data_IF_495107721868
#
_entry.id   IF_495107721868
#
_cell.length_a   1.000
_cell.length_b   1.000
_cell.length_c   1.000
_cell.angle_alpha   90.00
_cell.angle_beta   90.00
_cell.angle_gamma   90.00
#
_symmetry.space_group_name_H-M   'P 1'
#
loop_
_entity.id
_entity.type
_entity.pdbx_description
1 polymer ?
#
# COMPACT_ATOMS: atom_id res chain seq x y z
N UNK A 1 2.33 18.40 -27.52
CA UNK A 1 1.09 19.20 -28.24
C UNK A 1 1.05 19.10 -30.10
N UNK A 2 1.87 19.38 -30.64
CA UNK A 2 1.64 19.50 -31.86
C UNK A 2 1.62 18.02 -33.09
N UNK A 3 2.18 17.16 -32.29
CA UNK A 3 2.17 15.66 -32.19
C UNK A 3 1.01 15.44 -32.53
N UNK A 4 0.52 15.25 -31.25
CA UNK A 4 -1.33 15.03 -31.52
C UNK A 4 -2.12 15.77 -31.97
N UNK A 5 -2.18 16.99 -32.15
CA UNK A 5 -2.85 17.79 -33.35
C UNK A 5 -2.62 17.34 -34.63
N UNK A 6 -1.41 17.16 -35.22
CA UNK A 6 -1.24 16.15 -36.55
C UNK A 6 -1.76 15.04 -36.37
N UNK A 7 -1.36 14.08 -35.62
CA UNK A 7 -1.86 12.43 -35.52
C UNK A 7 -3.91 12.93 -35.65
N UNK A 8 -4.20 13.37 -34.84
CA UNK A 8 -5.42 14.01 -34.75
C UNK A 8 -6.20 14.32 -35.93
N UNK A 9 -5.68 15.33 -36.49
CA UNK A 9 -6.25 15.82 -38.07
C UNK A 9 -5.88 14.45 -38.95
N UNK A 10 -4.89 13.95 -39.05
CA UNK A 10 -4.66 13.08 -39.95
C UNK A 10 -5.81 11.61 -40.24
N UNK A 11 -6.06 11.29 -38.51
CA UNK A 11 -7.32 9.89 -38.42
C UNK A 11 -8.57 11.00 -38.45
N UNK A 12 -8.56 12.40 -37.97
CA UNK A 12 -10.10 12.62 -38.82
C UNK A 12 -9.74 12.39 -40.24
N UNK A 13 -9.19 12.85 -41.18
CA UNK A 13 -9.10 13.08 -42.55
C UNK A 13 -9.49 11.34 -43.18
N UNK A 14 -8.51 10.74 -42.63
CA UNK A 14 -9.11 9.15 -43.03
C UNK A 14 -10.34 8.53 -42.37
N UNK A 15 -11.22 9.09 -41.33
CA UNK A 15 -12.40 8.88 -41.15
C UNK A 15 -13.11 9.07 -41.96
N UNK A 16 -12.94 10.89 -42.37
CA UNK A 16 -14.53 11.20 -43.34
C UNK A 16 -13.90 10.65 -44.87
N UNK A 17 -12.51 10.32 -45.28
CA UNK A 17 -12.46 9.57 -46.82
C UNK A 17 -12.82 8.13 -46.64
N UNK A 18 -12.21 7.10 -45.79
CA UNK A 18 -12.31 5.98 -45.44
C UNK A 18 -13.62 5.26 -44.60
N UNK A 19 -14.65 6.57 -44.15
CA UNK A 19 -15.38 6.10 -43.67
C UNK A 19 -16.58 5.05 -44.24
N UNK A 20 -16.99 5.30 -45.49
CA UNK A 20 -17.42 4.49 -46.14
C UNK A 20 -16.71 3.35 -46.57
N UNK A 21 -15.66 3.03 -46.30
CA UNK A 21 -14.76 1.70 -46.35
C UNK A 21 -14.77 0.78 -45.10
N UNK A 22 -14.93 1.93 -44.01
CA UNK A 22 -15.03 1.37 -42.57
C UNK A 22 -16.34 0.66 -42.46
N UNK A 23 -17.90 0.81 -43.06
CA UNK A 23 -18.72 -0.19 -42.88
C UNK A 23 -18.77 -1.16 -43.19
N UNK A 24 -17.88 -2.02 -44.32
CA UNK A 24 -17.90 -3.48 -44.33
C UNK A 24 -16.49 -3.73 -43.73
N UNK A 25 -15.86 -2.89 -42.70
CA UNK A 25 -15.13 -3.76 -41.92
C UNK A 25 -15.62 -4.49 -41.20
N UNK A 26 -15.26 -6.17 -41.05
CA UNK A 26 -15.74 -7.18 -39.90
C UNK A 26 -15.81 -6.60 -38.76
N UNK A 27 -16.21 -6.76 -38.12
CA UNK A 27 -16.52 -6.88 -36.27
C UNK A 27 -15.63 -7.43 -35.71
N UNK A 28 -14.83 -8.74 -36.56
CA UNK A 28 -14.04 -9.30 -36.02
C UNK A 28 -12.58 -8.67 -36.15
N UNK A 29 -12.20 -7.74 -37.02
CA UNK A 29 -10.96 -6.92 -37.48
C UNK A 29 -10.95 -5.73 -35.81
N UNK A 30 -12.27 -5.29 -35.22
CA UNK A 30 -12.18 -4.63 -34.16
C UNK A 30 -12.29 -5.72 -32.94
N UNK A 31 -12.82 -6.56 -32.83
CA UNK A 31 -12.30 -7.82 -31.90
C UNK A 31 -10.80 -7.75 -31.62
N UNK A 32 -10.01 -8.31 -33.11
CA UNK A 32 -8.66 -8.86 -33.29
C UNK A 32 -7.74 -7.55 -32.85
N UNK A 33 -7.88 -6.38 -32.78
CA UNK A 33 -7.11 -5.03 -32.29
C UNK A 33 -7.19 -4.84 -30.80
N UNK A 34 -8.39 -4.88 -30.49
CA UNK A 34 -8.76 -4.95 -29.37
C UNK A 34 -8.29 -6.55 -27.89
N UNK A 35 -8.36 -7.64 -28.88
CA UNK A 35 -7.39 -8.82 -28.47
C UNK A 35 -6.23 -8.94 -28.38
N UNK A 36 -5.35 -8.29 -29.11
CA UNK A 36 -3.85 -7.76 -29.62
C UNK A 36 -3.59 -6.65 -28.40
N UNK A 37 -4.30 -5.62 -28.18
CA UNK A 37 -4.28 -4.76 -27.24
C UNK A 37 -4.11 -5.20 -25.87
N UNK A 38 -5.05 -6.25 -25.23
CA UNK A 38 -4.99 -7.27 -24.21
C UNK A 38 -4.17 -7.78 -23.69
N UNK A 39 -3.76 -8.31 -24.53
CA UNK A 39 -2.56 -9.46 -24.37
C UNK A 39 -1.21 -9.02 -23.30
N UNK A 40 -1.46 -7.97 -23.30
CA UNK A 40 0.26 -7.63 -22.26
C UNK A 40 -0.57 -7.39 -20.86
N UNK A 41 -1.94 -6.95 -21.19
CA UNK A 41 -2.71 -7.15 -19.41
C UNK A 41 -2.77 -8.51 -19.12
N UNK A 42 -3.22 -9.23 -20.22
CA UNK A 42 -3.51 -11.02 -20.00
C UNK A 42 -1.98 -11.41 -19.46
N UNK A 43 -0.88 -10.99 -19.76
CA UNK A 43 0.47 -11.53 -19.59
C UNK A 43 0.89 -11.21 -17.81
N UNK A 44 0.11 -10.03 -17.55
CA UNK A 44 0.55 -9.85 -15.91
C UNK A 44 -0.15 -10.77 -15.01
N UNK A 45 -1.44 -11.13 -15.62
CA UNK A 45 -1.95 -11.91 -14.27
C UNK A 45 -0.97 -13.47 -14.18
N UNK A 46 -0.11 -13.96 -15.01
CA UNK A 46 0.87 -14.78 -15.25
C UNK A 46 2.18 -14.73 -14.03
N UNK A 47 2.39 -13.40 -13.82
CA UNK A 47 3.08 -13.14 -12.89
C UNK A 47 2.48 -13.07 -11.20
N UNK A 48 1.15 -12.76 -11.05
CA UNK A 48 0.33 -13.09 -9.90
C UNK A 48 0.95 -14.22 -8.73
N UNK A 49 1.22 -15.76 -9.30
CA UNK A 49 1.94 -16.79 -8.36
C UNK A 49 3.15 -16.21 -7.53
N UNK A 50 4.18 -15.20 -8.59
CA UNK A 50 5.16 -14.94 -8.03
C UNK A 50 4.97 -13.78 -6.93
N UNK A 51 4.33 -13.44 -7.57
CA UNK A 51 3.95 -11.60 -6.03
C UNK A 51 3.46 -12.86 -5.17
N UNK A 52 2.39 -13.82 -5.21
CA UNK A 52 2.01 -13.86 -3.84
C UNK A 52 2.90 -15.02 -3.01
N UNK A 53 4.47 -15.52 -3.61
CA UNK A 53 5.66 -15.87 -2.94
C UNK A 53 6.60 -15.06 -2.21
N UNK A 54 6.30 -13.65 -3.49
CA UNK A 54 6.79 -12.53 -2.44
C UNK A 54 6.43 -11.98 -1.10
N UNK A 55 4.95 -11.74 -1.28
CA UNK A 55 4.40 -10.49 -0.47
C UNK A 55 2.76 -10.77 -0.77
N UNK A 56 2.83 -11.76 0.48
CA UNK A 56 0.73 -11.73 0.22
C UNK A 56 0.06 -10.20 0.66
N UNK A 57 0.27 -9.74 1.34
CA UNK A 57 -0.06 -8.44 1.16
C UNK A 57 -0.40 -7.44 0.35
N UNK A 58 0.73 -7.67 -0.88
CA UNK A 58 0.58 -7.02 -2.21
C UNK A 58 -0.41 -7.86 -3.32
N UNK A 59 -0.59 -8.93 -2.95
CA UNK A 59 -1.38 -9.60 -3.53
C UNK A 59 -2.76 -9.56 -2.86
N UNK A 60 -2.95 -9.10 -2.01
CA UNK A 60 -4.40 -8.99 -1.36
C UNK A 60 -4.88 -7.45 -2.10
N UNK A 61 -4.24 -6.78 -2.17
CA UNK A 61 -4.46 -5.57 -2.90
C UNK A 61 -4.83 -5.65 -3.72
N UNK A 62 -3.98 -6.43 -5.41
CA UNK A 62 -4.15 -6.48 -6.37
C UNK A 62 -5.52 -7.43 -6.50
N UNK A 63 -5.78 -8.39 -5.75
CA UNK A 63 -7.25 -9.23 -6.29
C UNK A 63 -8.45 -8.60 -5.29
N UNK A 64 -8.00 -7.74 -4.29
CA UNK A 64 -9.40 -6.34 -3.75
C UNK A 64 -9.24 -5.52 -4.80
N UNK A 65 -8.47 -5.34 -5.53
CA UNK A 65 -8.79 -4.02 -6.49
C UNK A 65 -9.35 -4.31 -8.17
N UNK A 66 -8.46 -5.72 -8.69
CA UNK A 66 -9.32 -6.35 -9.50
C UNK A 66 -10.73 -7.06 -9.57
N UNK A 67 -10.86 -7.42 -8.34
CA UNK A 67 -12.14 -7.83 -7.96
C UNK A 67 -13.42 -6.06 -7.75
N UNK A 68 -12.85 -5.18 -6.61
CA UNK A 68 -13.42 -4.13 -7.15
C UNK A 68 -14.08 -3.35 -8.51
N UNK A 69 -13.10 -3.34 -9.49
CA UNK A 69 -13.46 -2.95 -10.36
C UNK A 69 -14.38 -3.73 -11.51
N UNK A 70 -13.77 -4.94 -11.31
CA UNK A 70 -15.09 -6.31 -12.25
C UNK A 70 -16.09 -5.87 -11.42
N UNK A 71 -16.57 -5.99 -10.52
CA UNK A 71 -17.96 -5.22 -9.59
C UNK A 71 -18.17 -4.08 -9.82
N UNK A 72 -17.92 -3.06 -8.90
CA UNK A 72 -18.41 -1.36 -9.18
C UNK A 72 -18.32 -0.52 -10.05
N UNK A 73 -17.45 -1.29 -11.48
CA UNK A 73 -17.34 -0.42 -12.60
C UNK A 73 -16.07 -0.08 -12.50
N UNK A 74 -15.41 -0.10 -13.51
CA UNK A 74 -13.90 1.15 -13.70
C UNK A 74 -13.53 2.09 -12.72
N UNK A 75 -14.33 3.03 -12.66
CA UNK A 75 -14.61 4.62 -11.71
C UNK A 75 -13.98 4.67 -10.33
N UNK A 76 -14.95 3.87 -10.16
CA UNK A 76 -15.48 3.55 -8.81
C UNK A 76 -14.55 2.41 -8.05
N UNK A 77 -14.18 1.42 -8.91
CA UNK A 77 -13.47 0.42 -8.45
C UNK A 77 -11.78 0.79 -8.36
N UNK A 78 -11.53 1.72 -9.42
CA UNK A 78 -10.16 1.92 -9.14
C UNK A 78 -9.69 3.37 -7.77
N UNK A 79 -11.12 4.16 -7.58
CA UNK A 79 -11.22 4.64 -6.20
C UNK A 79 -10.84 3.79 -5.20
N UNK A 80 -11.94 2.91 -5.23
CA UNK A 80 -11.60 2.07 -4.24
C UNK A 80 -10.12 1.21 -3.61
N UNK A 81 -10.06 1.00 -5.08
CA UNK A 81 -8.32 -0.08 -5.23
C UNK A 81 -7.57 1.14 -4.81
N UNK A 82 -7.67 2.59 -5.43
CA UNK A 82 -6.40 3.35 -4.59
C UNK A 82 -6.43 3.61 -2.99
N UNK A 83 -7.91 3.84 -2.66
CA UNK A 83 -8.01 4.09 -1.38
C UNK A 83 -7.34 2.91 -0.01
N UNK A 84 -7.42 1.52 -0.55
CA UNK A 84 -7.80 0.37 0.13
C UNK A 84 -5.62 0.15 -0.11
N UNK A 85 -5.27 0.37 -1.41
CA UNK A 85 -3.89 0.47 -1.32
C UNK A 85 -3.01 1.23 -0.59
N UNK A 86 -3.53 2.44 -0.29
CA UNK A 86 -3.19 3.66 0.55
C UNK A 86 -3.31 3.04 2.09
N UNK A 87 -4.65 2.38 2.60
CA UNK A 87 -4.63 2.07 3.58
C UNK A 87 -3.56 0.81 4.13
N UNK A 88 -3.26 -0.41 3.10
CA UNK A 88 -2.47 -0.92 3.27
C UNK A 88 -1.19 -0.60 3.08
N UNK A 89 -0.56 0.11 2.78
CA UNK A 89 0.58 1.05 3.01
C UNK A 89 0.76 1.96 4.53
N UNK A 90 0.21 2.60 4.86
CA UNK A 90 -0.15 2.76 6.05
C UNK A 90 0.00 1.79 7.14
N UNK A 91 -0.86 0.58 7.06
CA UNK A 91 -0.96 -0.39 7.98
C UNK A 91 0.35 -0.96 7.92
N UNK A 92 1.27 -1.30 7.06
CA UNK A 92 2.73 -1.51 6.54
C UNK A 92 3.11 -0.53 7.64
N UNK A 93 3.21 0.50 7.34
CA UNK A 93 4.48 1.17 8.01
C UNK A 93 4.01 1.07 9.81
N UNK A 94 2.82 1.17 10.17
CA UNK A 94 2.51 0.83 11.40
C UNK A 94 3.12 -0.09 12.41
N UNK A 95 3.30 -1.19 11.91
CA UNK A 95 3.76 -2.68 11.98
C UNK A 95 5.50 -2.82 11.86
N UNK A 96 6.00 -1.43 11.94
CA UNK A 96 7.44 -1.71 12.30
C UNK A 96 7.89 -2.29 13.71
N UNK A 97 8.61 -3.50 13.50
CA UNK A 97 9.08 -3.91 14.84
C UNK A 97 10.10 -3.20 15.46
N UNK A 98 10.24 -2.96 16.44
CA UNK A 98 11.23 -2.10 17.57
C UNK A 98 11.98 -3.58 17.63
N UNK A 99 13.18 -2.95 17.34
CA UNK A 99 14.22 -4.44 17.86
C UNK A 99 15.52 -3.67 18.75
N UNK A 100 15.98 -4.95 19.80
CA UNK A 100 16.92 -4.16 20.69
C UNK A 100 18.14 -4.87 20.03
N UNK A 101 18.88 -3.97 20.28
CA UNK A 101 20.55 -4.10 19.56
C UNK A 101 21.22 -4.26 21.20
N UNK A 102 22.11 -5.29 20.76
CA UNK A 102 23.42 -5.62 21.71
C UNK A 102 24.54 -5.40 20.97
N UNK A 103 25.90 -5.42 22.20
CA UNK A 103 27.00 -5.42 21.21
C UNK A 103 27.24 -6.67 20.80
N UNK A 104 27.64 -6.93 20.01
CA UNK A 104 28.67 -8.57 19.00
C UNK A 104 30.25 -8.26 20.18
N UNK A 105 30.72 -9.04 20.82
CA UNK A 105 32.06 -9.67 21.42
C UNK A 105 33.36 -8.61 20.96
N UNK A 106 33.97 -7.93 21.26
CA UNK A 106 35.65 -7.30 20.89
C UNK A 106 35.34 -6.48 19.21
N UNK A 107 33.89 -6.14 18.59
CA UNK A 107 33.46 -5.38 17.81
C UNK A 107 32.39 -3.88 18.32
N UNK A 108 32.78 -3.00 18.05
CA UNK A 108 31.95 -1.62 17.51
C UNK A 108 30.71 -1.73 16.68
N UNK A 109 30.08 -3.08 16.64
CA UNK A 109 28.65 -3.56 15.67
C UNK A 109 27.94 -4.06 16.81
N UNK A 110 26.91 -2.97 16.59
CA UNK A 110 25.40 -3.19 17.45
C UNK A 110 24.40 -3.91 16.36
N UNK A 111 24.41 -5.16 16.61
CA UNK A 111 23.12 -5.96 15.93
C UNK A 111 22.04 -6.55 16.90
N UNK A 112 20.70 -6.92 16.19
CA UNK A 112 20.09 -7.34 16.82
C UNK A 112 19.89 -8.64 17.65
N UNK A 113 19.96 -8.15 19.18
CA UNK A 113 20.25 -9.64 20.29
C UNK A 113 19.41 -10.54 19.77
N UNK A 114 17.86 -10.44 19.35
CA UNK A 114 16.99 -11.78 18.87
C UNK A 114 17.37 -12.56 17.63
N UNK A 115 18.53 -11.98 16.89
CA UNK A 115 18.48 -12.77 15.59
C UNK A 115 20.07 -13.24 15.56
N UNK A 116 20.92 -12.95 16.66
CA UNK A 116 22.39 -13.44 16.49
C UNK A 116 22.90 -13.80 18.06
N UNK A 117 23.01 -15.19 18.27
CA UNK A 117 23.28 -16.08 19.66
C UNK A 117 25.14 -15.53 20.01
N UNK A 118 25.52 -14.25 19.24
CA UNK A 118 27.25 -13.54 19.74
C UNK A 118 27.06 -12.47 20.12
N UNK A 119 25.40 -12.00 21.01
CA UNK A 119 25.65 -10.66 21.12
C UNK A 119 25.19 -10.37 22.77
N UNK A 120 25.75 -9.50 23.34
CA UNK A 120 25.55 -9.23 24.92
C UNK A 120 25.24 -7.84 24.78
N UNK A 121 24.03 -7.60 25.97
CA UNK A 121 23.38 -6.42 26.31
C UNK A 121 24.62 -6.03 27.06
N UNK A 122 24.56 -4.68 27.07
CA UNK A 122 25.36 -3.96 28.21
C UNK A 122 24.88 -3.75 29.65
N UNK A 123 25.18 -4.38 30.85
CA UNK A 123 24.65 -4.05 31.81
C UNK A 123 24.31 -2.35 31.98
N UNK A 124 23.28 -2.40 32.44
CA UNK A 124 22.84 -0.58 32.66
C UNK A 124 22.53 0.33 31.48
N UNK A 125 22.10 0.03 30.21
CA UNK A 125 22.25 0.63 29.03
C UNK A 125 21.33 -0.44 27.92
N UNK A 126 19.84 0.23 27.64
CA UNK A 126 19.13 -0.78 26.24
C UNK A 126 19.26 0.19 25.24
N UNK A 127 19.56 -0.44 24.06
CA UNK A 127 19.84 -0.11 22.87
C UNK A 127 18.56 -0.07 22.17
N UNK A 128 18.12 0.17 21.47
CA UNK A 128 16.76 -0.35 20.56
C UNK A 128 16.55 0.83 19.01
N UNK A 129 16.88 0.13 18.65
CA UNK A 129 16.83 0.63 17.08
C UNK A 129 15.45 0.44 16.59
N UNK A 130 14.44 1.84 15.84
CA UNK A 130 13.45 1.15 15.22
C UNK A 130 13.57 1.68 13.58
N UNK A 131 13.35 0.76 12.99
CA UNK A 131 13.50 0.49 11.36
C UNK A 131 12.29 1.29 10.86
N UNK A 132 11.42 2.13 11.12
CA UNK A 132 10.65 2.99 10.23
C UNK A 132 10.60 4.60 10.88
N UNK A 133 10.33 5.37 9.54
CA UNK A 133 9.76 6.72 10.18
C UNK A 133 9.27 6.64 11.30
N UNK A 134 9.69 7.78 12.37
CA UNK A 134 8.20 7.90 13.44
C UNK A 134 7.82 9.47 12.56
N UNK A 135 6.29 9.46 13.07
CA UNK A 135 5.20 10.21 12.58
C UNK A 135 4.16 10.21 13.43
N UNK A 136 3.39 11.51 13.29
CA UNK A 136 2.38 11.13 14.58
C UNK A 136 1.44 10.07 14.78
N UNK A 137 1.11 9.58 13.67
CA UNK A 137 0.21 8.53 13.55
C UNK A 137 0.55 6.95 14.63
N UNK A 138 1.93 6.74 14.61
CA UNK A 138 2.92 5.89 14.32
C UNK A 138 3.34 5.84 16.50
N UNK A 139 3.34 7.43 17.50
CA UNK A 139 3.87 7.83 18.25
C UNK A 139 3.40 6.92 19.46
N UNK A 140 1.78 6.35 19.17
CA UNK A 140 1.55 5.40 20.50
C UNK A 140 2.06 4.52 20.66
N UNK A 141 2.25 3.56 19.05
CA UNK A 141 2.91 2.13 18.95
C UNK A 141 4.60 2.34 19.68
N UNK A 142 5.34 2.96 19.06
CA UNK A 142 6.77 3.51 19.80
C UNK A 142 6.66 3.33 20.79
N UNK A 143 5.54 4.19 21.38
CA UNK A 143 5.53 5.05 22.92
C UNK A 143 5.63 3.31 23.73
N UNK A 144 4.45 2.71 23.43
CA UNK A 144 4.08 1.25 24.11
C UNK A 144 5.26 0.22 23.73
N UNK A 145 5.96 0.08 22.76
CA UNK A 145 6.87 -0.67 22.66
C UNK A 145 8.05 -0.48 23.22
N UNK A 146 8.40 0.75 23.51
CA UNK A 146 9.69 1.53 24.02
C UNK A 146 9.27 1.02 25.49
N UNK A 147 8.16 1.57 26.10
CA UNK A 147 7.38 0.72 27.70
C UNK A 147 7.54 -0.31 27.95
N UNK A 148 7.21 -1.44 27.27
CA UNK A 148 7.24 -2.58 27.08
C UNK A 148 8.86 -3.21 27.31
N UNK A 149 9.63 -2.50 26.46
CA UNK A 149 11.34 -2.84 26.54
C UNK A 149 11.51 -2.45 27.64
N UNK A 150 11.17 -1.22 27.80
CA UNK A 150 12.30 -0.36 29.37
C UNK A 150 11.82 -1.13 30.74
N UNK A 151 10.60 -1.85 30.62
CA UNK A 151 9.89 -2.51 31.64
C UNK A 151 9.01 -1.32 32.71
N UNK A 152 8.90 -0.19 32.05
CA UNK A 152 8.21 0.88 32.69
C UNK A 152 6.76 0.71 32.48
N UNK A 153 6.06 -0.21 32.86
CA UNK A 153 4.42 0.15 32.92
C UNK A 153 3.97 0.98 33.87
N UNK A 154 3.75 2.18 33.08
CA UNK A 154 2.93 2.98 33.51
C UNK A 154 1.37 3.13 33.51
N UNK A 155 0.60 2.85 34.32
CA UNK A 155 -0.69 2.65 34.41
C UNK A 155 -1.37 3.98 33.49
N UNK A 156 -2.49 3.90 32.80
CA UNK A 156 -3.18 4.40 31.74
C UNK A 156 -3.80 5.54 32.95
N UNK A 157 -3.12 6.69 32.90
CA UNK A 157 -3.28 7.98 33.06
C UNK A 157 -4.23 8.31 32.49
N UNK A 158 -5.81 8.49 32.77
CA UNK A 158 -7.24 9.28 32.26
C UNK A 158 -6.96 9.89 30.77
N UNK A 159 -7.86 9.36 30.05
CA UNK A 159 -8.80 10.58 29.26
C UNK A 159 -9.79 9.89 29.56
N UNK A 160 -10.74 10.16 30.72
CA UNK A 160 -12.00 10.50 30.45
C UNK A 160 -12.32 11.97 31.01
N UNK A 161 -12.53 12.72 29.48
CA UNK A 161 -13.34 14.02 29.33
C UNK A 161 -13.13 14.13 28.34
N UNK A 162 -14.10 14.81 27.46
CA UNK A 162 -14.67 15.08 26.14
C UNK A 162 -15.78 14.18 25.42
N UNK A 163 -17.25 13.72 25.74
CA UNK A 163 -18.34 13.25 25.46
C UNK A 163 -19.38 13.43 25.99
N UNK A 164 -19.52 14.17 27.45
CA UNK A 164 -20.54 14.60 27.93
C UNK A 164 -21.26 16.18 27.81
N UNK A 165 -20.26 16.93 26.34
CA UNK A 165 -21.21 18.11 25.80
C UNK A 165 -22.39 17.98 24.86
N UNK A 166 -22.65 16.34 24.62
CA UNK A 166 -23.60 16.17 23.62
C UNK A 166 -25.30 15.64 24.13
N UNK A 167 -25.08 15.54 25.99
CA UNK A 167 -26.36 15.46 26.06
C UNK A 167 -27.62 16.23 27.07
N UNK A 168 -27.31 17.11 26.73
CA UNK A 168 -27.12 18.62 27.62
C UNK A 168 -28.36 19.70 26.69
N UNK A 169 -28.69 19.24 25.62
CA UNK A 169 -29.30 20.11 24.49
C UNK A 169 -30.55 19.44 24.21
N UNK A 170 -30.97 18.82 24.43
CA UNK A 170 -32.50 17.70 24.17
C UNK A 170 -33.48 17.27 25.13
N UNK A 171 -33.55 17.80 26.05
CA UNK A 171 -34.56 18.10 27.48
C UNK A 171 -34.65 19.32 27.49
N UNK A 172 -34.96 20.47 26.62
CA UNK A 172 -36.22 21.71 27.44
C UNK A 172 -37.28 21.77 25.91
#
# INVERSE_FOLDING_TARGET
QLAGFFSGAVVLMVLMWLGPLFHYLPKAVLACINVTSLRQMVLQFWDLPELWRISRIDFAVWVVTWLAVVVLNVDVGLAVGVVFSMMTVICRTQRAECMVLGKAANMEIYRPVQRHSKCFEIPGVKIVAYHAPIYYGNRGFFREALSRLLGLSRPRGGRGEKTLGAKMSLST
#
